data_IF_139143465048
#
_entry.id   IF_139143465048
#
_cell.length_a   1.000
_cell.length_b   1.000
_cell.length_c   1.000
_cell.angle_alpha   90.00
_cell.angle_beta   90.00
_cell.angle_gamma   90.00
#
_symmetry.space_group_name_H-M   'P 1'
#
loop_
_entity.id
_entity.type
_entity.pdbx_description
1 polymer ?
#
# COMPACT_ATOMS: atom_id res chain seq x y z
N UNK A 1 33.22 -13.51 23.11
CA UNK A 1 32.60 -14.60 22.95
C UNK A 1 31.17 -14.49 22.94
N UNK A 2 30.31 -14.53 21.72
CA UNK A 2 29.03 -14.61 21.78
C UNK A 2 28.70 -15.89 21.65
N UNK A 3 27.99 -16.39 22.54
CA UNK A 3 27.31 -17.76 22.57
C UNK A 3 26.55 -17.70 21.39
N UNK A 4 26.99 -18.85 20.43
CA UNK A 4 25.52 -19.06 19.45
C UNK A 4 24.50 -20.06 20.39
N UNK A 5 23.85 -19.24 20.59
CA UNK A 5 22.14 -19.93 21.30
C UNK A 5 21.89 -20.99 19.77
N UNK A 6 22.21 -22.28 19.37
CA UNK A 6 21.45 -22.91 18.56
C UNK A 6 20.10 -22.45 19.52
N UNK A 7 18.94 -22.03 19.01
CA UNK A 7 17.76 -22.70 19.79
C UNK A 7 16.58 -23.27 19.13
N UNK A 8 17.89 -24.71 18.30
CA UNK A 8 17.10 -25.77 17.57
C UNK A 8 18.14 -26.98 18.22
N UNK A 9 18.12 -26.82 19.39
CA UNK A 9 18.93 -28.01 19.69
C UNK A 9 17.92 -29.45 19.49
N UNK A 10 18.15 -30.47 19.13
CA UNK A 10 17.67 -31.86 18.96
C UNK A 10 16.61 -31.65 17.60
N UNK A 11 17.01 -31.78 16.58
CA UNK A 11 16.55 -32.18 15.18
C UNK A 11 17.28 -33.97 15.23
N UNK A 12 16.58 -34.53 16.13
CA UNK A 12 16.69 -36.20 15.66
C UNK A 12 14.85 -36.64 16.08
N UNK A 13 14.52 -36.51 15.76
CA UNK A 13 12.67 -36.77 15.65
C UNK A 13 13.10 -37.88 14.28
N UNK A 14 12.49 -38.97 15.08
CA UNK A 14 12.25 -40.17 13.80
C UNK A 14 10.83 -40.23 13.11
N UNK A 15 10.44 -40.08 12.13
CA UNK A 15 8.87 -39.89 11.42
C UNK A 15 8.50 -41.32 11.47
N UNK A 16 9.21 -42.86 12.08
CA UNK A 16 9.37 -44.34 11.48
C UNK A 16 8.16 -44.37 12.70
N UNK A 17 8.55 -44.30 13.84
CA UNK A 17 7.83 -44.44 14.93
C UNK A 17 5.96 -44.28 15.20
N UNK A 18 5.84 -43.22 14.21
CA UNK A 18 4.33 -43.22 13.92
C UNK A 18 3.61 -44.04 13.07
N UNK A 19 4.65 -43.83 11.95
CA UNK A 19 4.35 -44.84 10.51
C UNK A 19 4.36 -46.54 10.41
N UNK A 20 4.81 -46.66 11.65
CA UNK A 20 4.93 -48.19 12.25
C UNK A 20 3.74 -49.57 11.50
N UNK A 21 2.76 -48.51 12.04
CA UNK A 21 1.47 -49.17 11.90
C UNK A 21 0.72 -49.12 10.46
N UNK A 22 1.14 -48.45 9.84
CA UNK A 22 0.74 -48.33 8.60
C UNK A 22 1.62 -48.81 7.28
N UNK A 23 2.68 -48.96 7.99
CA UNK A 23 4.16 -49.93 7.31
C UNK A 23 3.21 -51.07 7.57
N UNK A 24 3.12 -51.77 8.36
CA UNK A 24 2.73 -53.06 8.71
C UNK A 24 1.27 -53.85 8.15
N UNK A 25 0.43 -52.61 8.21
CA UNK A 25 -0.98 -52.49 7.17
C UNK A 25 0.19 -52.72 5.42
N UNK A 26 0.67 -51.95 5.03
CA UNK A 26 1.50 -52.53 3.74
C UNK A 26 2.38 -53.75 3.57
N UNK A 27 2.60 -53.62 4.74
CA UNK A 27 3.99 -55.45 4.38
C UNK A 27 2.64 -56.28 4.38
N UNK A 28 1.60 -56.49 5.05
CA UNK A 28 0.81 -57.47 4.78
C UNK A 28 0.22 -58.04 4.13
N UNK A 29 -0.35 -56.52 3.04
CA UNK A 29 -0.68 -56.93 1.56
C UNK A 29 -1.73 -56.38 1.69
N UNK A 30 -2.71 -56.28 2.88
CA UNK A 30 -3.68 -56.05 2.49
C UNK A 30 -4.61 -54.92 1.83
N UNK A 31 -3.47 -53.89 1.99
CA UNK A 31 -3.86 -52.28 1.26
C UNK A 31 -3.86 -52.76 -0.36
N UNK A 32 -4.15 -53.82 -0.94
CA UNK A 32 -3.88 -54.33 -2.21
C UNK A 32 -5.57 -54.35 -2.12
N UNK A 33 -6.20 -55.18 -1.46
CA UNK A 33 -7.52 -55.84 -1.25
C UNK A 33 -8.35 -54.73 -0.96
N UNK A 34 -7.95 -53.73 0.22
CA UNK A 34 -8.85 -52.43 0.92
C UNK A 34 -7.89 -51.63 1.41
N UNK A 35 -8.04 -50.38 -0.22
CA UNK A 35 -7.16 -49.59 -0.02
C UNK A 35 -7.73 -48.44 0.14
N UNK A 36 -8.87 -48.26 1.01
CA UNK A 36 -10.03 -47.19 1.81
C UNK A 36 -9.50 -47.51 3.37
N UNK A 37 -9.10 -48.93 3.34
CA UNK A 37 -9.09 -48.93 4.92
C UNK A 37 -7.64 -48.03 5.02
N UNK A 38 -6.30 -48.48 4.42
CA UNK A 38 -5.17 -47.58 4.26
C UNK A 38 -5.19 -46.13 4.12
N UNK A 39 -6.43 -45.83 3.48
CA UNK A 39 -6.75 -44.27 3.48
C UNK A 39 -7.19 -43.65 4.60
N UNK A 40 -7.70 -44.39 5.39
CA UNK A 40 -9.00 -43.79 6.61
C UNK A 40 -7.61 -43.97 7.77
N UNK A 41 -7.08 -44.71 7.37
CA UNK A 41 -6.21 -45.22 8.70
C UNK A 41 -5.13 -44.19 8.34
N UNK A 42 -4.29 -43.92 7.83
CA UNK A 42 -3.90 -42.49 7.14
C UNK A 42 -4.05 -41.43 7.77
N UNK A 43 -5.38 -41.34 7.40
CA UNK A 43 -5.91 -40.00 7.86
C UNK A 43 -6.58 -39.75 9.33
N UNK A 44 -7.03 -40.98 9.97
CA UNK A 44 -6.66 -41.07 11.18
C UNK A 44 -5.65 -40.35 12.16
N UNK A 45 -4.52 -41.17 11.30
CA UNK A 45 -2.93 -41.00 11.76
C UNK A 45 -3.01 -39.99 11.64
N UNK A 46 -2.95 -38.74 10.72
CA UNK A 46 -2.82 -37.39 10.30
C UNK A 46 -3.50 -36.40 11.38
N UNK A 47 -5.07 -36.85 11.67
CA UNK A 47 -5.86 -36.07 12.53
C UNK A 47 -5.21 -36.12 13.74
N UNK A 48 -4.99 -37.30 14.62
CA UNK A 48 -4.60 -37.86 16.13
C UNK A 48 -2.87 -37.06 16.73
N UNK A 49 -2.63 -36.91 15.12
CA UNK A 49 -0.44 -36.91 15.10
C UNK A 49 -0.23 -35.37 15.23
N UNK A 50 -1.04 -34.47 13.93
CA UNK A 50 -1.07 -33.44 13.17
C UNK A 50 -1.55 -32.46 13.81
N UNK A 51 -2.80 -32.43 14.67
CA UNK A 51 -3.72 -31.68 14.97
C UNK A 51 -2.96 -30.32 15.74
N UNK A 52 -4.00 -29.34 15.09
CA UNK A 52 -3.91 -28.05 15.36
C UNK A 52 -5.55 -27.54 16.23
N UNK A 53 -5.01 -27.03 17.54
CA UNK A 53 -6.19 -26.20 18.31
C UNK A 53 -6.38 -24.79 17.68
N UNK A 54 -7.56 -24.51 17.18
CA UNK A 54 -8.08 -23.44 16.78
C UNK A 54 -8.10 -22.05 17.57
N UNK A 55 -8.65 -22.95 19.04
CA UNK A 55 -9.33 -22.19 20.07
C UNK A 55 -8.02 -21.45 20.88
N UNK A 56 -7.12 -22.42 20.90
CA UNK A 56 -5.75 -22.16 21.57
C UNK A 56 -4.36 -21.15 20.81
N UNK A 57 -4.82 -21.09 19.42
CA UNK A 57 -4.12 -20.20 18.59
C UNK A 57 -4.88 -18.71 18.59
N UNK A 58 -6.02 -18.89 18.73
CA UNK A 58 -6.88 -17.73 18.76
C UNK A 58 -6.92 -17.31 20.25
N UNK A 59 -6.29 -17.85 21.26
CA UNK A 59 -6.10 -17.53 22.74
C UNK A 59 -5.11 -16.76 22.79
N UNK A 60 -3.72 -17.57 21.67
CA UNK A 60 -2.24 -17.11 21.91
C UNK A 60 -2.20 -15.81 21.09
N UNK A 61 -3.19 -15.51 20.21
CA UNK A 61 -2.80 -14.46 19.49
C UNK A 61 -4.44 -13.43 19.24
N UNK A 62 -4.73 -12.21 19.66
CA UNK A 62 -6.10 -11.91 19.77
C UNK A 62 -5.91 -10.40 19.72
N UNK A 63 -5.73 -9.82 18.18
CA UNK A 63 -6.09 -8.18 17.69
C UNK A 63 -6.24 -8.45 16.50
N UNK A 64 -7.55 -8.28 16.34
CA UNK A 64 -8.07 -8.45 14.77
C UNK A 64 -7.97 -6.99 14.11
N UNK A 65 -7.60 -5.87 15.22
CA UNK A 65 -8.02 -4.39 14.40
C UNK A 65 -6.84 -3.75 13.72
N UNK A 66 -5.79 -4.86 13.40
CA UNK A 66 -4.20 -4.42 12.67
C UNK A 66 -4.22 -4.31 11.34
N UNK A 67 -4.20 -4.04 10.56
CA UNK A 67 -3.67 -4.59 9.07
C UNK A 67 -2.95 -5.48 9.34
N UNK A 68 -2.86 -5.70 8.33
CA UNK A 68 -1.39 -7.46 8.11
C UNK A 68 -0.22 -7.34 8.36
N UNK A 69 0.34 -5.69 7.77
CA UNK A 69 1.79 -5.64 7.58
C UNK A 69 1.92 -5.12 9.96
N UNK A 70 1.13 -4.19 10.39
CA UNK A 70 0.88 -4.07 11.21
C UNK A 70 0.56 -5.61 12.22
N UNK A 71 -0.20 -6.69 12.23
CA UNK A 71 0.22 -7.46 12.73
C UNK A 71 1.57 -8.48 12.32
N UNK A 72 1.91 -8.51 11.68
CA UNK A 72 3.01 -9.26 10.84
C UNK A 72 4.09 -8.43 11.98
N UNK A 73 4.56 -7.34 12.02
CA UNK A 73 5.47 -6.92 13.54
C UNK A 73 5.10 -6.71 14.33
N UNK A 74 3.82 -6.38 15.25
CA UNK A 74 3.06 -7.61 16.43
C UNK A 74 3.79 -8.64 16.66
N UNK A 75 3.71 -9.76 15.70
CA UNK A 75 3.81 -11.17 16.12
C UNK A 75 5.22 -10.98 16.37
N UNK A 76 6.11 -10.76 15.18
CA UNK A 76 7.40 -10.85 15.57
C UNK A 76 8.21 -10.26 16.74
N UNK A 77 7.41 -9.15 17.25
CA UNK A 77 8.22 -8.11 17.98
C UNK A 77 7.81 -8.38 19.59
N UNK A 78 6.65 -8.61 19.54
CA UNK A 78 5.81 -8.85 20.79
C UNK A 78 5.75 -10.79 21.26
N UNK A 79 5.26 -11.54 20.14
CA UNK A 79 4.46 -12.79 20.25
C UNK A 79 5.84 -13.55 19.40
N UNK A 80 7.28 -13.35 19.75
CA UNK A 80 8.12 -14.25 18.88
C UNK A 80 8.28 -15.89 19.51
N UNK A 81 8.01 -16.15 20.86
CA UNK A 81 7.75 -16.97 21.18
C UNK A 81 6.57 -18.40 20.56
N UNK A 82 5.61 -17.86 20.49
CA UNK A 82 4.58 -18.29 19.77
C UNK A 82 4.66 -18.94 18.48
N UNK A 83 4.58 -17.55 17.46
CA UNK A 83 5.26 -18.10 16.40
C UNK A 83 6.44 -19.00 15.78
N UNK A 84 7.24 -19.04 17.30
CA UNK A 84 8.56 -20.35 16.62
C UNK A 84 7.86 -21.29 16.77
N UNK A 85 7.26 -21.56 18.14
CA UNK A 85 6.52 -23.20 18.35
C UNK A 85 5.64 -23.45 17.61
N UNK A 86 5.00 -22.77 17.13
CA UNK A 86 3.61 -22.43 15.52
C UNK A 86 4.32 -22.94 14.52
N UNK A 87 5.85 -22.67 14.25
CA UNK A 87 6.68 -23.10 12.92
C UNK A 87 7.36 -24.43 13.23
N UNK A 88 7.45 -24.83 14.26
CA UNK A 88 8.23 -25.98 14.43
C UNK A 88 6.77 -26.50 14.21
N UNK A 89 5.83 -26.23 14.96
CA UNK A 89 4.52 -27.37 14.54
C UNK A 89 4.54 -27.47 13.28
N UNK A 90 4.26 -26.56 12.42
CA UNK A 90 3.77 -26.18 10.73
C UNK A 90 5.30 -27.25 10.05
N UNK A 91 6.68 -27.67 10.57
CA UNK A 91 7.41 -28.33 10.13
C UNK A 91 7.42 -29.44 10.64
N UNK A 92 6.80 -30.19 11.78
CA UNK A 92 6.45 -31.45 12.08
C UNK A 92 5.32 -31.75 11.37
N UNK A 93 3.84 -31.05 11.00
CA UNK A 93 2.93 -31.41 10.17
C UNK A 93 3.45 -31.57 9.06
N UNK A 94 4.39 -30.78 8.16
CA UNK A 94 5.10 -31.50 7.16
C UNK A 94 5.82 -32.06 6.43
N UNK A 95 6.18 -33.17 7.37
CA UNK A 95 7.20 -33.86 7.65
C UNK A 95 6.46 -35.40 7.47
N UNK A 96 5.72 -35.48 8.65
CA UNK A 96 4.42 -36.31 9.20
C UNK A 96 3.39 -36.37 8.06
N UNK A 97 3.24 -35.55 7.55
CA UNK A 97 1.99 -35.82 5.91
C UNK A 97 3.29 -35.84 4.96
N UNK A 98 4.16 -35.56 4.95
CA UNK A 98 5.11 -35.84 3.38
C UNK A 98 5.44 -37.50 3.29
N UNK A 99 5.65 -37.84 4.44
CA UNK A 99 6.20 -39.09 5.09
C UNK A 99 4.86 -39.91 4.66
N UNK A 100 3.83 -39.84 4.93
CA UNK A 100 2.38 -40.73 4.97
C UNK A 100 2.26 -40.33 3.40
N UNK A 101 1.79 -39.57 3.08
CA UNK A 101 2.15 -39.02 1.31
C UNK A 101 2.91 -39.84 0.06
N UNK A 102 4.02 -39.83 0.21
CA UNK A 102 5.33 -40.71 -0.05
C UNK A 102 4.94 -42.54 0.08
N UNK A 103 4.29 -42.74 1.06
CA UNK A 103 3.64 -44.16 1.73
C UNK A 103 2.68 -44.31 0.22
N UNK A 104 1.87 -44.10 0.36
CA UNK A 104 0.36 -43.58 -0.18
C UNK A 104 1.13 -43.33 -2.28
N UNK A 105 1.48 -42.78 -2.33
CA UNK A 105 2.26 -42.33 -3.53
C UNK A 105 3.19 -43.78 -4.50
N UNK A 106 3.48 -44.62 -3.67
CA UNK A 106 4.56 -45.50 -3.28
C UNK A 106 3.70 -46.53 -4.04
N UNK A 107 2.40 -47.00 -3.03
CA UNK A 107 1.72 -48.16 -2.94
C UNK A 107 0.24 -48.03 -3.55
N UNK A 108 -0.47 -46.81 -3.38
CA UNK A 108 -1.18 -46.51 -4.47
C UNK A 108 -1.36 -44.94 -5.09
N UNK A 109 -0.56 -44.93 -6.22
CA UNK A 109 -0.52 -43.70 -7.14
C UNK A 109 -1.59 -43.28 -7.36
N UNK A 110 -2.55 -44.04 -7.67
CA UNK A 110 -4.08 -42.92 -8.25
C UNK A 110 -4.46 -42.21 -7.56
N UNK A 111 -4.80 -42.72 -6.15
CA UNK A 111 -5.49 -42.33 -4.78
C UNK A 111 -4.59 -40.92 -4.13
N UNK A 112 -3.59 -40.74 -4.75
CA UNK A 112 -2.80 -39.50 -4.09
C UNK A 112 -3.42 -38.16 -3.81
N UNK A 113 -3.88 -37.81 -5.34
CA UNK A 113 -4.06 -36.63 -5.36
C UNK A 113 -5.42 -36.53 -4.27
N UNK A 114 -6.56 -37.51 -4.11
CA UNK A 114 -7.88 -37.37 -3.60
C UNK A 114 -7.12 -37.39 -1.37
N UNK A 115 -5.72 -37.91 -1.78
CA UNK A 115 -5.63 -37.93 -0.39
C UNK A 115 -4.92 -37.24 0.01
N UNK A 116 -4.33 -36.00 -0.56
CA UNK A 116 -3.88 -34.85 -0.44
C UNK A 116 -4.70 -33.76 -0.55
N UNK A 117 -6.31 -33.45 -0.75
CA UNK A 117 -7.39 -32.59 -0.48
C UNK A 117 -7.44 -32.98 0.71
N UNK A 118 -7.94 -34.59 0.93
CA UNK A 118 -8.22 -34.73 2.03
C UNK A 118 -7.30 -34.81 3.20
N UNK A 119 -6.21 -34.68 3.32
CA UNK A 119 -5.68 -34.36 4.16
C UNK A 119 -5.53 -33.10 4.51
N UNK A 120 -5.02 -32.42 3.64
CA UNK A 120 -5.52 -30.82 3.48
C UNK A 120 -6.64 -30.29 4.45
N UNK A 121 -8.33 -30.57 4.07
CA UNK A 121 -9.20 -30.44 4.72
C UNK A 121 -9.23 -31.05 5.81
N UNK A 122 -8.77 -31.80 6.31
CA UNK A 122 -8.77 -32.24 7.41
C UNK A 122 -8.29 -31.62 8.94
N UNK A 123 -6.57 -31.03 7.98
CA UNK A 123 -6.11 -30.68 8.93
C UNK A 123 -6.24 -29.16 9.32
N UNK A 124 -6.39 -28.51 8.33
CA UNK A 124 -6.80 -27.19 7.73
C UNK A 124 -7.80 -26.34 7.62
N UNK A 125 -8.59 -26.71 8.57
CA UNK A 125 -10.42 -26.93 8.64
C UNK A 125 -10.42 -24.63 8.38
N UNK A 126 -11.19 -24.50 8.32
CA UNK A 126 -11.37 -22.60 7.64
C UNK A 126 -10.99 -21.94 9.51
N UNK A 127 -11.63 -22.36 10.26
CA UNK A 127 -11.37 -21.87 11.94
C UNK A 127 -9.81 -21.79 12.35
N UNK A 128 -8.99 -23.05 11.39
CA UNK A 128 -7.35 -23.31 11.85
C UNK A 128 -6.76 -22.52 10.69
N UNK A 129 -7.09 -22.07 9.59
CA UNK A 129 -6.98 -21.18 8.30
C UNK A 129 -7.06 -19.56 8.92
N UNK A 130 -7.79 -19.35 9.33
CA UNK A 130 -8.24 -17.54 10.00
C UNK A 130 -7.17 -17.70 10.85
N UNK A 131 -7.05 -18.63 12.00
CA UNK A 131 -6.07 -18.67 13.15
C UNK A 131 -4.59 -18.61 12.90
N UNK A 132 -4.47 -19.36 12.19
CA UNK A 132 -3.02 -18.88 11.24
C UNK A 132 -2.69 -17.51 10.76
N UNK A 133 -3.48 -17.28 9.84
CA UNK A 133 -2.98 -15.84 9.52
C UNK A 133 -2.33 -14.94 9.39
N UNK A 134 -2.66 -14.31 11.49
CA UNK A 134 -1.50 -13.49 11.58
C UNK A 134 -0.07 -13.77 11.95
N UNK A 135 -0.02 -15.35 11.65
CA UNK A 135 1.39 -15.93 11.72
C UNK A 135 2.54 -16.14 10.88
N UNK A 136 1.19 -16.33 9.57
CA UNK A 136 1.82 -16.44 8.29
C UNK A 136 2.00 -14.98 7.68
N UNK A 137 0.98 -14.02 8.19
CA UNK A 137 1.70 -12.46 7.78
C UNK A 137 3.14 -12.30 8.18
N UNK A 138 3.12 -12.76 9.71
CA UNK A 138 4.74 -12.42 9.81
C UNK A 138 6.22 -13.19 9.32
N UNK A 139 5.60 -14.61 9.01
CA UNK A 139 6.60 -14.92 7.92
C UNK A 139 6.59 -14.38 6.55
N UNK A 140 5.51 -13.83 6.15
CA UNK A 140 5.81 -13.20 4.85
C UNK A 140 6.37 -11.66 4.77
N UNK A 141 6.62 -11.13 6.14
CA UNK A 141 7.79 -9.84 6.68
C UNK A 141 9.07 -10.55 6.77
N UNK A 142 9.15 -11.77 7.36
CA UNK A 142 10.48 -12.21 7.22
C UNK A 142 11.38 -11.98 5.69
N UNK A 143 10.45 -12.82 4.85
CA UNK A 143 10.89 -13.14 3.73
C UNK A 143 11.16 -11.75 2.95
N UNK A 144 9.96 -10.74 3.18
CA UNK A 144 10.28 -9.77 2.46
C UNK A 144 11.65 -9.36 2.72
N UNK A 145 11.82 -8.80 4.71
CA UNK A 145 13.32 -8.31 4.73
C UNK A 145 14.65 -9.05 4.21
N UNK A 146 14.38 -10.38 3.96
CA UNK A 146 14.98 -10.91 2.97
C UNK A 146 15.46 -11.11 1.99
N UNK A 147 14.47 -10.51 1.24
CA UNK A 147 14.55 -10.46 -0.19
C UNK A 147 15.44 -8.59 -0.17
N UNK A 148 14.77 -7.80 0.11
CA UNK A 148 14.95 -6.49 0.98
C UNK A 148 16.79 -5.96 0.88
N UNK A 149 16.80 -7.05 1.83
CA UNK A 149 18.53 -7.52 1.90
C UNK A 149 19.38 -8.04 1.21
N UNK A 150 18.93 -8.93 0.10
CA UNK A 150 19.58 -9.47 -0.87
C UNK A 150 19.47 -8.60 -2.28
N UNK A 151 18.74 -7.45 -1.93
CA UNK A 151 18.93 -6.47 -3.72
C UNK A 151 18.94 -5.28 -2.94
N UNK A 152 20.14 -4.83 -1.89
CA UNK A 152 20.27 -3.46 -1.68
C UNK A 152 19.90 -2.44 -2.64
N UNK A 153 20.33 -2.38 -3.70
CA UNK A 153 20.11 -1.05 -4.74
C UNK A 153 19.19 -0.62 -5.27
N UNK A 154 18.01 -1.62 -4.60
CA UNK A 154 16.94 -1.28 -5.17
C UNK A 154 15.79 -1.08 -4.19
N UNK A 155 16.10 -1.14 -2.68
CA UNK A 155 15.61 -0.96 -1.70
C UNK A 155 15.47 0.48 -1.23
N UNK A 156 14.55 1.29 -1.41
CA UNK A 156 13.98 2.44 -1.13
C UNK A 156 13.97 2.50 0.50
N UNK A 157 13.49 1.39 0.93
CA UNK A 157 13.28 1.81 2.52
C UNK A 157 13.87 1.21 3.53
N UNK A 158 15.60 1.14 3.15
CA UNK A 158 17.19 0.52 4.08
C UNK A 158 17.01 1.58 5.03
N UNK A 159 16.50 2.26 5.18
CA UNK A 159 16.16 3.66 6.70
C UNK A 159 15.12 3.42 7.42
N UNK A 160 14.30 2.32 6.78
CA UNK A 160 12.97 1.97 7.79
C UNK A 160 13.13 1.60 9.24
N UNK A 161 12.97 2.65 10.07
CA UNK A 161 12.85 2.55 11.75
C UNK A 161 12.16 1.00 11.94
N UNK A 162 10.89 0.72 11.59
CA UNK A 162 10.18 -0.69 11.68
C UNK A 162 11.19 -1.40 11.12
N UNK A 163 11.73 -1.77 10.38
CA UNK A 163 12.68 -2.65 9.28
C UNK A 163 14.10 -2.65 10.44
N UNK A 164 14.74 -1.89 10.58
CA UNK A 164 15.86 -1.77 11.23
C UNK A 164 15.56 -2.12 12.62
N UNK A 165 14.46 -1.86 13.57
CA UNK A 165 14.26 -2.49 14.85
C UNK A 165 14.41 -4.05 14.81
N UNK A 166 13.77 -4.54 13.89
CA UNK A 166 13.10 -5.79 13.59
C UNK A 166 14.20 -6.92 13.38
N UNK A 167 14.93 -6.12 12.55
CA UNK A 167 16.70 -6.67 11.70
C UNK A 167 17.09 -7.06 13.13
N UNK A 168 17.80 -6.14 14.10
CA UNK A 168 18.30 -6.15 15.41
C UNK A 168 17.92 -7.19 16.17
N UNK A 169 16.47 -7.52 16.40
CA UNK A 169 15.34 -8.35 17.02
C UNK A 169 15.62 -9.97 17.03
N UNK A 170 15.76 -10.02 15.41
CA UNK A 170 15.41 -11.24 15.25
C UNK A 170 16.61 -11.74 14.84
N UNK A 171 17.21 -13.23 15.04
CA UNK A 171 17.95 -13.88 14.53
C UNK A 171 17.74 -14.05 13.07
N UNK A 172 19.39 -14.26 12.46
CA UNK A 172 19.58 -13.71 11.00
C UNK A 172 18.67 -15.13 9.85
N UNK A 173 18.83 -16.12 10.91
CA UNK A 173 19.00 -17.75 10.07
C UNK A 173 17.55 -18.01 10.01
N UNK A 174 16.48 -17.05 10.72
CA UNK A 174 14.91 -17.43 10.69
C UNK A 174 14.21 -17.32 9.71
N UNK A 175 14.48 -16.43 8.99
CA UNK A 175 13.39 -16.85 7.37
C UNK A 175 13.95 -18.19 6.75
N UNK A 176 15.30 -18.16 6.60
CA UNK A 176 16.02 -19.52 5.34
C UNK A 176 15.39 -20.52 6.84
N UNK A 177 15.32 -20.69 8.00
CA UNK A 177 14.42 -21.96 8.73
C UNK A 177 13.25 -22.36 8.17
N UNK A 178 12.24 -21.25 8.73
CA UNK A 178 10.81 -20.88 8.24
C UNK A 178 10.67 -21.40 6.73
N UNK A 179 11.41 -20.99 5.90
CA UNK A 179 11.42 -21.36 4.29
C UNK A 179 11.53 -22.72 4.36
N UNK A 180 12.23 -23.58 4.72
CA UNK A 180 12.11 -25.10 4.24
C UNK A 180 10.97 -25.61 4.72
N UNK A 181 9.97 -25.13 5.32
CA UNK A 181 8.66 -25.73 5.41
C UNK A 181 7.80 -25.48 4.31
N UNK A 182 7.50 -24.49 3.76
CA UNK A 182 7.01 -24.01 2.92
C UNK A 182 7.89 -24.72 1.26
N UNK A 183 9.14 -25.14 1.11
CA UNK A 183 10.11 -25.59 0.16
C UNK A 183 8.92 -26.79 -0.64
N UNK A 184 9.08 -26.49 -2.12
CA UNK A 184 8.18 -27.85 -2.66
C UNK A 184 9.52 -29.05 -3.25
N UNK A 185 8.91 -30.53 -2.61
CA UNK A 185 9.55 -31.20 -3.30
C UNK A 185 8.96 -31.84 -3.99
N UNK A 186 9.31 -32.50 -5.26
CA UNK A 186 8.87 -33.35 -6.33
C UNK A 186 7.73 -34.26 -6.13
N UNK A 187 7.29 -34.27 -5.27
CA UNK A 187 6.17 -35.66 -4.96
C UNK A 187 5.73 -35.27 -3.34
N UNK A 188 5.95 -34.06 -3.01
CA UNK A 188 5.61 -34.01 -1.55
C UNK A 188 4.30 -33.07 -0.80
N UNK A 189 3.83 -33.46 -0.05
CA UNK A 189 2.64 -32.52 0.42
C UNK A 189 3.31 -31.27 0.63
N UNK A 190 2.49 -29.95 0.50
CA UNK A 190 3.23 -28.86 0.79
C UNK A 190 1.92 -28.30 1.02
N UNK A 191 2.54 -27.38 2.61
CA UNK A 191 2.04 -25.94 3.06
C UNK A 191 1.90 -24.62 2.36
N UNK A 192 2.30 -24.97 1.04
CA UNK A 192 2.45 -23.31 0.25
C UNK A 192 1.06 -23.11 -0.30
N UNK A 193 0.14 -23.48 -0.19
CA UNK A 193 -1.19 -23.60 -0.57
C UNK A 193 -1.75 -22.08 0.43
N UNK A 194 -1.23 -22.40 1.72
CA UNK A 194 -1.65 -21.27 3.09
C UNK A 194 -1.18 -19.95 2.79
N UNK A 195 -0.21 -19.65 1.90
CA UNK A 195 -0.16 -18.48 1.59
C UNK A 195 -0.43 -17.41 0.33
N UNK A 196 -0.95 -18.19 -0.81
CA UNK A 196 -1.40 -17.96 -1.93
C UNK A 196 -2.53 -16.68 -1.43
N UNK A 197 -3.37 -16.62 -0.93
CA UNK A 197 -4.12 -15.57 -0.79
C UNK A 197 -4.23 -14.52 -0.20
N UNK A 198 -2.75 -14.60 0.89
CA UNK A 198 -1.88 -13.81 1.41
C UNK A 198 -1.25 -12.71 0.89
N UNK A 199 -0.51 -12.87 -0.02
CA UNK A 199 0.38 -11.98 -0.76
C UNK A 199 -0.06 -10.64 -1.09
N UNK A 200 -0.96 -10.86 -1.94
CA UNK A 200 -1.59 -9.40 -2.20
C UNK A 200 -2.06 -8.67 -1.53
N UNK A 201 -2.61 -8.79 0.07
CA UNK A 201 -3.24 -8.08 0.96
C UNK A 201 -1.47 -7.80 1.60
N UNK A 202 -0.81 -8.47 1.85
CA UNK A 202 0.11 -8.38 2.78
C UNK A 202 1.39 -7.33 2.12
N UNK A 203 1.40 -7.32 1.06
CA UNK A 203 2.23 -6.59 -0.03
C UNK A 203 1.80 -4.92 0.11
N UNK A 204 0.25 -4.63 0.06
CA UNK A 204 -0.30 -3.71 0.00
C UNK A 204 -0.46 -3.21 1.04
N UNK A 205 -0.63 -3.62 2.07
CA UNK A 205 -0.60 -2.99 3.59
C UNK A 205 1.29 -2.68 3.90
N UNK A 206 1.96 -3.33 3.47
CA UNK A 206 3.45 -3.55 3.82
C UNK A 206 3.81 -2.14 3.17
N UNK A 207 3.07 -2.27 1.93
CA UNK A 207 4.18 -1.00 0.86
C UNK A 207 3.31 0.31 1.36
N UNK A 208 1.92 0.36 1.63
CA UNK A 208 1.60 1.25 2.39
C UNK A 208 2.44 1.96 3.53
N UNK A 209 2.65 1.23 4.63
CA UNK A 209 3.00 1.88 5.84
C UNK A 209 4.74 2.25 5.81
N UNK A 210 5.20 1.19 4.55
CA UNK A 210 7.04 1.76 4.35
C UNK A 210 6.95 2.53 3.28
N UNK A 211 5.88 2.79 2.23
CA UNK A 211 5.79 4.02 1.99
C UNK A 211 5.22 5.64 2.56
N UNK A 212 4.15 5.07 3.53
CA UNK A 212 4.32 6.64 4.87
C UNK A 212 4.92 6.85 5.13
N UNK A 213 5.95 5.55 6.37
CA UNK A 213 6.55 5.86 7.00
C UNK A 213 8.64 7.08 6.24
N UNK A 214 8.60 6.36 4.62
CA UNK A 214 9.76 6.90 3.61
C UNK A 214 9.14 8.36 3.38
N UNK A 215 8.10 8.89 2.96
CA UNK A 215 7.55 10.49 2.38
C UNK A 215 7.23 11.39 3.50
N UNK A 216 7.07 10.74 4.57
CA UNK A 216 6.33 11.58 5.98
C UNK A 216 7.33 12.79 6.19
N UNK A 217 6.47 14.51 5.70
CA UNK A 217 6.78 15.49 5.65
C UNK A 217 8.18 16.01 4.90
N UNK A 218 8.50 15.05 3.98
CA UNK A 218 9.77 15.34 2.64
C UNK A 218 8.69 15.82 1.15
N UNK A 219 9.26 16.53 1.20
CA UNK A 219 8.63 17.04 -0.19
C UNK A 219 9.13 17.29 -1.45
N UNK A 220 10.87 17.52 -1.00
CA UNK A 220 12.02 18.37 -2.01
C UNK A 220 12.61 17.25 -2.87
N UNK A 221 11.76 15.34 -2.50
CA UNK A 221 12.12 14.73 -3.30
C UNK A 221 11.54 14.23 -4.31
N UNK A 222 11.58 13.36 -5.21
CA UNK A 222 10.63 12.29 -5.92
C UNK A 222 10.30 11.04 -5.89
N UNK A 223 9.93 10.41 -4.97
CA UNK A 223 9.78 8.84 -4.65
C UNK A 223 9.43 7.82 -5.63
N UNK A 224 8.33 8.44 -6.12
CA UNK A 224 7.61 7.48 -7.66
C UNK A 224 8.41 6.46 -8.35
N UNK A 225 9.74 6.93 -8.78
CA UNK A 225 10.87 6.00 -9.41
C UNK A 225 11.37 4.94 -8.49
N UNK A 226 12.05 5.55 -7.28
CA UNK A 226 12.37 4.70 -6.51
C UNK A 226 10.97 3.28 -6.49
N UNK A 227 10.14 3.93 -5.86
CA UNK A 227 8.79 3.13 -5.06
C UNK A 227 8.67 2.15 -6.25
N UNK A 228 8.22 2.15 -7.71
CA UNK A 228 8.17 1.54 -8.97
C UNK A 228 9.35 0.82 -8.85
N UNK A 229 10.85 1.20 -9.09
CA UNK A 229 12.10 0.44 -8.55
C UNK A 229 12.25 -0.94 -7.49
N UNK A 230 11.63 -0.85 -6.48
CA UNK A 230 11.03 -1.32 -5.05
C UNK A 230 10.25 -2.71 -5.77
N UNK A 231 9.12 -2.40 -6.22
CA UNK A 231 7.77 -3.34 -6.96
C UNK A 231 8.81 -4.52 -7.87
N UNK A 232 9.15 -3.63 -8.97
CA UNK A 232 9.89 -4.45 -10.02
C UNK A 232 11.12 -4.83 -9.56
N UNK A 233 12.02 -4.75 -8.61
CA UNK A 233 13.51 -5.73 -8.51
C UNK A 233 13.07 -6.30 -7.16
N UNK A 234 12.88 -5.94 -5.75
CA UNK A 234 12.81 -6.09 -4.36
C UNK A 234 11.38 -7.35 -4.39
N UNK A 235 10.12 -6.61 -4.60
CA UNK A 235 8.89 -7.39 -4.70
C UNK A 235 8.89 -8.60 -5.73
N UNK A 236 8.79 -8.27 -7.17
CA UNK A 236 8.59 -9.37 -8.12
C UNK A 236 9.83 -10.08 -8.32
N UNK A 237 11.46 -9.30 -8.82
CA UNK A 237 12.12 -10.48 -8.57
C UNK A 237 12.78 -11.07 -7.60
N UNK A 238 12.35 -10.95 -6.39
CA UNK A 238 13.03 -11.73 -5.11
C UNK A 238 12.59 -11.92 -4.56
N UNK A 239 11.25 -10.97 -3.63
CA UNK A 239 10.46 -11.72 -2.59
C UNK A 239 9.77 -12.41 -3.23
N UNK A 240 9.02 -12.10 -4.31
CA UNK A 240 7.69 -13.17 -4.99
C UNK A 240 8.71 -14.84 -4.99
N UNK A 241 9.40 -14.88 -5.88
CA UNK A 241 10.25 -16.03 -6.00
C UNK A 241 10.94 -16.85 -4.76
N UNK A 242 11.04 -15.92 -3.69
CA UNK A 242 11.18 -17.24 -2.32
C UNK A 242 9.94 -17.50 -1.71
N UNK A 243 8.42 -17.05 -1.90
CA UNK A 243 7.48 -17.14 -1.40
C UNK A 243 7.15 -18.50 -2.36
N UNK A 244 6.91 -18.10 -3.95
CA UNK A 244 6.28 -18.70 -5.04
C UNK A 244 6.99 -19.18 -5.62
N UNK A 245 7.01 -20.37 -6.72
CA UNK A 245 7.60 -21.18 -7.32
C UNK A 245 5.87 -20.97 -8.22
N UNK A 246 4.89 -20.32 -7.53
CA UNK A 246 3.93 -20.22 -8.21
C UNK A 246 3.65 -19.56 -9.77
N UNK A 247 3.51 -20.85 -10.82
CA UNK A 247 2.84 -20.58 -11.96
C UNK A 247 1.39 -19.10 -11.92
N UNK A 248 1.92 -17.81 -11.36
CA UNK A 248 0.89 -17.23 -11.60
C UNK A 248 0.77 -16.63 -12.85
N UNK A 249 -0.21 -16.84 -13.61
CA UNK A 249 -1.09 -16.46 -14.64
C UNK A 249 -1.47 -14.88 -15.09
N UNK A 250 -1.55 -14.63 -13.30
CA UNK A 250 -1.96 -12.86 -13.01
C UNK A 250 -0.78 -12.35 -12.19
N UNK A 251 0.00 -11.34 -12.64
CA UNK A 251 0.99 -10.88 -11.61
C UNK A 251 -0.10 -9.79 -10.90
N UNK A 252 -0.05 -10.38 -9.41
CA UNK A 252 -0.72 -9.24 -8.56
C UNK A 252 -0.37 -8.32 -8.32
N UNK A 253 1.07 -7.61 -8.78
CA UNK A 253 1.54 -6.05 -8.72
C UNK A 253 1.15 -5.41 -9.85
N UNK A 254 0.10 -4.41 -9.66
CA UNK A 254 0.33 -3.52 -10.94
C UNK A 254 1.36 -2.61 -11.23
N UNK A 255 1.63 -2.24 -12.17
CA UNK A 255 2.56 -0.52 -11.91
C UNK A 255 1.95 0.07 -11.22
N UNK A 256 0.75 0.68 -11.08
CA UNK A 256 -0.70 1.69 -10.39
C UNK A 256 -0.07 1.45 -9.33
N UNK A 257 0.44 0.13 -8.30
CA UNK A 257 0.16 0.41 -6.88
C UNK A 257 1.24 1.21 -6.40
N UNK A 258 2.22 1.59 -6.88
CA UNK A 258 2.93 2.94 -6.75
C UNK A 258 2.27 4.15 -6.46
N UNK A 259 1.94 4.47 -7.76
CA UNK A 259 1.18 5.66 -7.69
C UNK A 259 0.19 5.75 -7.42
N UNK A 260 -1.03 4.83 -6.46
CA UNK A 260 -2.26 4.61 -6.17
C UNK A 260 -1.61 4.89 -4.43
N UNK A 261 -0.52 3.92 -4.06
CA UNK A 261 -0.26 4.10 -2.89
C UNK A 261 0.65 5.78 -2.24
N UNK A 262 1.64 5.93 -3.41
CA UNK A 262 1.98 7.65 -2.68
C UNK A 262 0.90 8.44 -2.77
N UNK A 263 0.20 8.37 -3.84
CA UNK A 263 -1.03 9.25 -3.48
C UNK A 263 -2.04 9.23 -2.45
N UNK A 264 -2.32 8.32 -1.66
CA UNK A 264 -2.94 7.70 -0.94
C UNK A 264 -2.47 8.70 0.28
N UNK A 265 -0.70 8.47 0.69
CA UNK A 265 0.00 9.04 1.78
C UNK A 265 -0.14 10.40 1.36
N UNK A 266 -0.29 11.04 -0.11
CA UNK A 266 -0.25 12.17 -0.07
C UNK A 266 -1.32 13.12 -0.10
N UNK A 267 -2.56 12.73 0.04
CA UNK A 267 -3.53 13.04 -0.54
C UNK A 267 -4.01 14.06 0.86
N UNK A 268 -3.43 13.55 1.98
CA UNK A 268 -3.20 14.35 3.65
C UNK A 268 -2.71 15.32 3.57
N UNK A 269 -1.86 15.77 2.72
CA UNK A 269 -0.75 16.65 2.96
C UNK A 269 -0.72 17.28 1.86
N UNK A 270 -1.65 17.47 0.67
CA UNK A 270 -2.02 18.43 -0.77
C UNK A 270 -1.66 19.38 -0.21
N UNK A 271 -2.53 20.67 0.57
CA UNK A 271 -2.15 21.32 1.20
C UNK A 271 -1.09 21.75 1.28
N UNK A 272 -0.27 20.99 1.95
CA UNK A 272 1.17 21.45 2.88
C UNK A 272 2.37 21.48 1.75
N UNK A 273 1.73 20.44 0.57
CA UNK A 273 2.82 20.09 -0.51
C UNK A 273 2.53 21.62 -1.50
N UNK A 274 1.03 22.18 -1.83
CA UNK A 274 1.55 23.02 -2.75
C UNK A 274 1.28 24.54 -2.02
N UNK A 275 1.33 24.89 -0.82
CA UNK A 275 1.73 26.04 0.05
C UNK A 275 3.61 26.04 0.02
N UNK A 276 4.36 24.61 0.17
CA UNK A 276 5.74 24.66 0.14
C UNK A 276 6.15 24.60 -1.25
N UNK A 277 5.61 24.96 -2.25
CA UNK A 277 6.15 25.38 -4.10
C UNK A 277 6.75 26.53 -3.94
N UNK A 278 7.75 26.49 -4.84
CA UNK A 278 8.48 25.58 -5.64
C UNK A 278 9.57 24.90 -5.21
N UNK A 279 9.19 24.48 -3.83
CA UNK A 279 10.59 23.84 -3.13
C UNK A 279 10.00 22.23 -3.53
N UNK A 280 9.08 21.81 -3.12
CA UNK A 280 7.99 20.81 -3.21
C UNK A 280 7.71 20.56 -4.93
N UNK A 281 8.20 21.27 -5.36
CA UNK A 281 8.24 20.84 -6.82
C UNK A 281 8.40 19.50 -7.23
N UNK A 282 9.62 18.82 -6.83
CA UNK A 282 9.38 17.26 -7.00
C UNK A 282 7.97 15.93 -6.17
N UNK A 283 7.58 16.73 -5.37
CA UNK A 283 6.28 15.98 -5.23
C UNK A 283 5.40 16.67 -5.86
N UNK A 284 5.42 17.55 -6.85
CA UNK A 284 3.82 18.23 -7.32
C UNK A 284 4.34 17.72 -9.01
N UNK A 285 5.53 16.66 -9.42
CA UNK A 285 5.84 16.36 -10.44
C UNK A 285 4.98 14.71 -10.19
N UNK A 286 5.23 14.56 -9.17
CA UNK A 286 5.20 12.85 -8.55
C UNK A 286 3.74 13.21 -8.71
N UNK A 287 3.03 13.96 -8.29
CA UNK A 287 1.48 13.98 -8.15
C UNK A 287 0.65 14.33 -9.32
N UNK A 288 1.38 14.90 -10.52
CA UNK A 288 1.59 14.68 -11.89
C UNK A 288 1.51 13.37 -12.63
N UNK A 289 2.70 12.72 -12.12
CA UNK A 289 2.82 11.66 -12.83
C UNK A 289 1.18 10.47 -12.62
N UNK A 290 1.02 10.45 -11.03
CA UNK A 290 0.10 9.85 -10.57
C UNK A 290 -1.37 9.92 -11.40
N UNK A 291 -1.86 11.97 -11.35
CA UNK A 291 -2.83 12.06 -12.46
C UNK A 291 -3.04 11.25 -13.79
N UNK A 292 -1.77 11.17 -14.63
CA UNK A 292 -1.62 10.70 -15.72
C UNK A 292 -2.12 9.18 -16.04
N UNK A 293 -1.42 8.59 -15.12
CA UNK A 293 -1.95 7.42 -14.86
C UNK A 293 -3.31 6.38 -14.42
N UNK A 294 -3.76 7.34 -13.36
CA UNK A 294 -4.66 7.35 -13.21
C UNK A 294 -6.59 8.10 -13.52
N UNK A 295 -6.30 8.74 -14.05
CA UNK A 295 -6.83 9.97 -14.45
C UNK A 295 -7.80 10.37 -13.42
N UNK A 296 -7.78 10.43 -12.04
CA UNK A 296 -8.16 10.37 -11.36
C UNK A 296 -8.47 12.28 -10.63
N UNK A 297 -7.99 13.51 -11.49
CA UNK A 297 -7.99 14.69 -11.12
C UNK A 297 -9.24 14.99 -10.46
N UNK A 298 -10.33 14.65 -10.62
CA UNK A 298 -11.45 14.91 -9.36
C UNK A 298 -11.62 14.43 -8.31
N UNK A 299 -10.48 14.33 -7.59
CA UNK A 299 -10.31 13.23 -6.67
C UNK A 299 -9.72 14.39 -6.10
N UNK A 300 -8.27 14.92 -6.52
CA UNK A 300 -7.27 15.97 -6.19
C UNK A 300 -7.92 17.13 -5.88
N UNK A 301 -8.94 17.69 -7.23
CA UNK A 301 -9.89 18.58 -6.45
C UNK A 301 -10.82 18.72 -5.45
N UNK A 302 -11.62 17.77 -5.37
CA UNK A 302 -12.18 17.47 -3.94
C UNK A 302 -11.45 17.49 -2.21
N UNK A 303 -10.21 17.30 -2.80
CA UNK A 303 -9.57 16.75 -1.48
C UNK A 303 -9.02 18.11 -1.18
N UNK A 304 -7.90 18.35 -2.52
CA UNK A 304 -7.63 19.97 -2.38
C UNK A 304 -8.26 21.31 -1.79
N UNK A 305 -9.68 21.50 -2.48
CA UNK A 305 -10.08 22.65 -2.75
C UNK A 305 -10.76 22.60 -0.89
N UNK A 306 -11.09 21.19 -0.55
CA UNK A 306 -11.35 21.35 0.67
C UNK A 306 -10.79 21.89 1.61
N UNK A 307 -9.32 21.11 1.36
CA UNK A 307 -8.12 21.80 2.38
C UNK A 307 -8.05 23.78 2.15
N UNK A 308 -8.03 23.75 1.16
CA UNK A 308 -7.60 25.08 0.96
C UNK A 308 -9.18 26.25 1.67
N UNK A 309 -9.85 25.91 1.39
CA UNK A 309 -11.19 26.35 2.04
C UNK A 309 -11.21 26.13 3.47
N UNK A 310 -10.59 25.26 4.15
CA UNK A 310 -10.48 25.19 5.89
C UNK A 310 -9.51 25.78 6.50
N UNK A 311 -8.02 25.76 5.17
CA UNK A 311 -7.04 26.42 5.83
C UNK A 311 -6.61 27.44 5.78
N UNK A 312 -6.48 27.71 3.85
CA UNK A 312 -6.20 29.35 3.58
C UNK A 312 -7.53 30.17 4.27
N UNK A 313 -8.85 30.67 3.43
CA UNK A 313 -9.78 30.96 4.01
C UNK A 313 -11.01 31.12 4.94
N UNK A 314 -9.86 30.93 6.16
CA UNK A 314 -10.27 30.77 7.49
C UNK A 314 -10.13 32.69 7.80
N UNK A 315 -11.48 33.08 7.97
CA UNK A 315 -11.48 34.67 8.30
C UNK A 315 -10.25 35.37 9.21
N UNK A 316 -9.07 34.68 10.33
CA UNK A 316 -7.90 34.92 10.58
C UNK A 316 -6.70 34.78 10.30
N UNK A 317 -6.79 34.95 8.69
CA UNK A 317 -5.21 34.33 7.86
C UNK A 317 -5.15 36.00 7.40
N UNK A 318 -4.14 36.51 7.29
CA UNK A 318 -3.73 37.62 6.42
C UNK A 318 -3.89 37.42 5.44
N UNK A 319 -4.26 38.73 5.04
CA UNK A 319 -4.55 39.33 3.30
C UNK A 319 -3.30 38.76 2.61
N UNK A 320 -2.24 39.39 2.86
CA UNK A 320 -0.80 38.50 2.95
C UNK A 320 -0.29 37.31 2.22
N UNK A 321 -0.75 36.62 3.40
CA UNK A 321 -0.70 35.18 3.52
C UNK A 321 -1.74 34.47 2.28
N UNK A 322 -3.20 34.89 2.46
CA UNK A 322 -4.05 34.36 1.15
C UNK A 322 -3.62 35.19 -0.09
N UNK A 323 -2.88 36.15 -0.30
CA UNK A 323 -1.87 36.06 -1.88
C UNK A 323 -0.73 35.54 -1.94
N UNK A 324 0.10 34.53 -0.77
CA UNK A 324 0.99 34.42 -0.93
C UNK A 324 0.60 32.68 -1.30
N UNK A 325 -0.12 32.16 -0.59
CA UNK A 325 -1.04 31.26 -0.91
C UNK A 325 -1.69 30.68 -2.67
N UNK A 326 -2.42 31.80 -3.06
CA UNK A 326 -2.95 31.83 -4.56
C UNK A 326 -1.43 31.75 -5.31
N UNK A 327 -0.53 32.47 -4.95
CA UNK A 327 0.47 31.89 -6.41
C UNK A 327 0.81 30.62 -5.89
N UNK A 328 1.24 30.04 -5.41
CA UNK A 328 1.74 28.73 -4.75
C UNK A 328 0.95 27.87 -5.57
N UNK A 329 -0.51 27.85 -5.37
CA UNK A 329 -1.92 26.98 -5.77
C UNK A 329 -1.89 27.11 -7.33
N UNK A 330 -1.72 28.58 -7.88
CA UNK A 330 -1.90 28.40 -9.31
C UNK A 330 -0.49 28.37 -10.44
N UNK A 331 0.78 28.28 -9.60
CA UNK A 331 1.94 27.69 -10.31
C UNK A 331 1.84 26.43 -9.89
N UNK A 332 1.79 25.60 -8.93
CA UNK A 332 1.77 24.17 -8.76
C UNK A 332 0.79 23.50 -9.31
N UNK A 333 -0.39 23.93 -9.55
CA UNK A 333 -1.76 23.43 -10.13
C UNK A 333 -1.45 23.47 -11.40
N UNK A 334 -0.43 24.73 -11.99
CA UNK A 334 -0.45 24.53 -13.89
C UNK A 334 0.85 23.66 -14.16
N UNK A 335 2.02 22.73 -13.23
CA UNK A 335 2.25 22.13 -13.37
C UNK A 335 1.64 20.33 -13.26
N UNK A 336 0.42 20.52 -12.33
CA UNK A 336 -0.16 19.14 -12.10
C UNK A 336 -1.15 19.09 -13.29
N UNK A 337 -1.56 19.78 -13.50
CA UNK A 337 -2.69 19.77 -14.73
C UNK A 337 -2.81 21.38 -16.07
N UNK A 338 -1.83 20.51 -17.33
CA UNK A 338 -1.81 21.70 -17.98
C UNK A 338 -3.01 22.48 -18.52
N UNK A 339 -3.82 21.81 -18.68
CA UNK A 339 -5.28 22.31 -18.79
C UNK A 339 -6.17 23.16 -18.36
N UNK A 340 -5.28 23.91 -16.65
CA UNK A 340 -5.98 24.14 -15.73
C UNK A 340 -6.98 24.59 -15.25
N UNK A 341 -7.79 23.28 -15.57
CA UNK A 341 -9.52 23.03 -14.77
C UNK A 341 -8.94 22.70 -12.96
N UNK A 342 -8.39 22.50 -12.83
CA UNK A 342 -7.99 21.97 -11.43
C UNK A 342 -7.47 23.73 -10.09
N UNK A 343 -6.79 24.39 -11.45
CA UNK A 343 -6.44 25.31 -10.89
C UNK A 343 -8.09 26.61 -10.98
N UNK A 344 -8.70 26.51 -11.97
CA UNK A 344 -9.62 27.36 -11.98
C UNK A 344 -10.77 27.40 -10.99
N UNK A 345 -10.92 25.90 -10.53
CA UNK A 345 -12.11 25.87 -9.62
C UNK A 345 -11.30 25.44 -7.91
N UNK A 346 -9.97 25.63 -8.15
CA UNK A 346 -9.39 25.32 -6.40
C UNK A 346 -9.24 26.53 -6.15
N UNK A 347 -8.78 27.61 -7.13
CA UNK A 347 -8.72 28.79 -7.07
C UNK A 347 -9.91 29.84 -7.13
N UNK A 348 -10.93 29.59 -7.20
CA UNK A 348 -12.29 30.54 -7.40
C UNK A 348 -12.26 30.96 -6.04
N UNK A 349 -12.61 30.21 -4.81
CA UNK A 349 -13.36 31.07 -3.46
C UNK A 349 -12.02 31.69 -3.46
N UNK A 350 -10.74 31.23 -3.74
CA UNK A 350 -9.59 32.46 -2.81
C UNK A 350 -9.66 34.07 -3.99
N UNK A 351 -9.63 33.56 -5.33
CA UNK A 351 -10.31 35.01 -6.05
C UNK A 351 -11.15 35.58 -4.85
N UNK A 352 -12.65 34.72 -5.20
CA UNK A 352 -13.51 35.30 -4.37
C UNK A 352 -13.01 36.27 -3.26
N UNK A 353 -12.26 35.52 -2.50
CA UNK A 353 -12.21 35.96 -1.01
C UNK A 353 -11.27 37.43 -1.01
N UNK A 354 -10.26 37.28 -1.64
CA UNK A 354 -9.47 38.66 -2.01
C UNK A 354 -10.46 39.45 -2.41
N UNK A 355 -11.19 39.42 -3.12
CA UNK A 355 -12.39 40.59 -3.59
C UNK A 355 -13.00 41.65 -2.94
N UNK A 356 -13.23 40.90 -1.62
CA UNK A 356 -13.85 41.61 -0.63
C UNK A 356 -13.12 41.77 0.07
N UNK A 357 -11.57 41.41 0.38
CA UNK A 357 -10.67 41.98 1.40
C UNK A 357 -10.52 43.64 0.85
N UNK A 358 -11.21 44.69 1.53
CA UNK A 358 -10.60 46.06 1.53
C UNK A 358 -8.83 46.31 0.98
N UNK A 359 -8.28 45.79 1.58
CA UNK A 359 -7.08 45.83 1.72
C UNK A 359 -5.94 44.93 0.77
N UNK A 360 -6.82 44.33 -0.11
CA UNK A 360 -6.31 43.06 -0.71
C UNK A 360 -5.32 44.34 -2.32
N UNK A 361 -6.52 45.07 -2.43
CA UNK A 361 -5.38 46.12 -3.49
C UNK A 361 -4.44 46.47 -3.22
N UNK A 362 -4.28 47.22 -2.11
CA UNK A 362 -2.67 47.95 -1.49
C UNK A 362 -1.79 46.74 -1.29
N UNK A 363 -2.08 45.78 -0.86
CA UNK A 363 -1.40 44.48 0.08
C UNK A 363 -0.29 43.91 -1.85
N UNK A 364 -1.20 43.87 -2.84
CA UNK A 364 -0.70 43.30 -4.25
C UNK A 364 -0.28 44.62 -4.80
N UNK A 365 -0.64 45.97 -4.60
CA UNK A 365 0.55 47.39 -4.91
C UNK A 365 1.54 47.12 -4.24
N UNK A 366 1.63 47.17 -2.85
CA UNK A 366 2.62 46.60 -2.04
C UNK A 366 4.06 45.66 -2.73
N UNK A 367 3.34 44.36 -2.60
CA UNK A 367 4.02 43.65 -3.59
C UNK A 367 4.81 43.49 -4.86
N UNK A 368 3.83 44.37 -5.41
CA UNK A 368 4.48 44.76 -7.20
C UNK A 368 5.56 45.96 -6.88
N UNK A 369 5.44 46.79 -5.92
CA UNK A 369 5.93 48.06 -6.25
C UNK A 369 7.48 47.66 -5.02
N UNK A 370 7.64 46.92 -4.02
CA UNK A 370 9.05 46.71 -3.06
C UNK A 370 9.73 46.04 -4.27
N UNK A 371 11.05 46.31 -4.46
CA UNK A 371 11.88 46.01 -4.71
C UNK A 371 12.01 44.28 -3.77
N UNK A 372 12.45 43.16 -4.63
CA UNK A 372 13.06 41.88 -3.64
C UNK A 372 14.41 42.45 -3.13
N UNK A 373 14.11 42.48 -1.77
CA UNK A 373 15.46 43.17 -0.72
C UNK A 373 15.25 44.20 0.37
N UNK A 374 13.81 44.42 0.82
CA UNK A 374 13.87 45.82 1.46
C UNK A 374 13.11 45.60 3.19
N UNK A 375 13.06 43.87 3.10
CA UNK A 375 12.39 43.74 4.76
C UNK A 375 13.50 42.87 5.41
N UNK A 376 14.22 43.89 6.18
CA UNK A 376 14.95 43.70 7.21
C UNK A 376 14.61 42.61 7.79
N UNK A 377 15.14 41.31 7.37
CA UNK A 377 15.26 39.72 8.38
C UNK A 377 16.66 39.23 7.84
N UNK A 378 17.43 38.94 8.48
CA UNK A 378 18.75 38.07 8.15
C UNK A 378 17.78 36.70 8.08
N UNK A 379 17.85 36.20 7.00
CA UNK A 379 17.23 35.13 6.38
C UNK A 379 17.20 35.06 5.02
N UNK A 380 17.90 33.85 4.01
CA UNK A 380 18.20 33.44 2.60
C UNK A 380 17.00 33.91 1.64
N UNK A 381 17.99 33.00 0.34
CA UNK A 381 17.35 33.99 -0.96
C UNK A 381 15.98 33.43 -1.54
N UNK A 382 15.00 32.89 -0.73
CA UNK A 382 14.25 32.35 -0.93
C UNK A 382 12.70 32.99 -1.33
N UNK A 383 12.33 33.67 -0.30
CA UNK A 383 11.26 34.58 -0.47
C UNK A 383 10.82 34.99 -1.59
N UNK A 384 12.57 36.07 -2.08
CA UNK A 384 12.73 36.78 -3.17
C UNK A 384 11.96 35.96 -4.30
N UNK A 385 12.07 34.78 -4.35
CA UNK A 385 11.33 33.69 -5.74
C UNK A 385 10.05 33.47 -5.40
N UNK A 386 9.57 33.48 -4.69
CA UNK A 386 8.18 32.91 -4.19
C UNK A 386 7.14 34.52 -4.64
N UNK A 387 7.86 35.57 -4.14
CA UNK A 387 7.10 37.28 -4.74
C UNK A 387 7.18 37.07 -5.91
N UNK A 388 8.47 37.43 -6.20
CA UNK A 388 8.95 37.28 -8.28
C UNK A 388 8.22 36.45 -9.15
N UNK A 389 7.68 35.13 -8.54
CA UNK A 389 6.64 34.82 -8.90
C UNK A 389 4.84 34.77 -8.93
N UNK A 390 4.25 35.19 -8.00
CA UNK A 390 4.09 35.80 -8.26
C UNK A 390 3.31 37.10 -8.55
N UNK A 391 4.22 38.15 -8.53
CA UNK A 391 4.60 38.96 -9.30
C UNK A 391 4.21 39.15 -10.64
N UNK A 392 5.13 38.07 -11.67
CA UNK A 392 4.58 37.67 -12.74
C UNK A 392 3.39 37.07 -12.86
N UNK A 393 2.49 36.21 -12.36
CA UNK A 393 1.52 36.07 -12.33
C UNK A 393 0.17 37.03 -12.15
N UNK A 394 0.43 37.81 -11.38
CA UNK A 394 -0.23 39.00 -11.22
C UNK A 394 -0.51 39.98 -12.07
N UNK A 395 0.84 39.82 -13.06
CA UNK A 395 0.86 41.07 -14.81
C UNK A 395 0.92 39.71 -15.72
N UNK A 396 0.42 38.63 -15.42
CA UNK A 396 -0.03 38.14 -16.98
C UNK A 396 -1.84 38.86 -17.28
N UNK A 397 -2.02 38.71 -18.59
CA UNK A 397 -3.30 39.28 -18.99
C UNK A 397 -4.49 38.79 -18.27
N UNK A 398 -5.28 38.54 -17.92
CA UNK A 398 -6.75 38.06 -17.52
C UNK A 398 -6.81 37.55 -18.76
N UNK A 399 -7.36 36.03 -18.63
CA UNK A 399 -7.80 35.09 -19.91
C UNK A 399 -9.01 35.81 -20.00
N UNK A 400 -9.58 36.80 -21.32
CA UNK A 400 -10.15 37.64 -22.05
C UNK A 400 -12.03 36.70 -21.15
N UNK A 401 -12.16 37.19 -20.23
CA UNK A 401 -12.96 37.44 -19.71
C UNK A 401 -14.19 37.85 -21.36
N UNK A 402 -14.96 36.92 -22.34
CA UNK A 402 -15.70 36.68 -22.79
C UNK A 402 -16.84 37.77 -22.64
N UNK A 403 -16.83 38.93 -22.05
CA UNK A 403 -18.02 39.80 -22.08
C UNK A 403 -19.33 39.44 -23.01
N UNK A 404 -20.39 38.60 -22.32
CA UNK A 404 -21.46 37.58 -22.81
C UNK A 404 -21.99 38.73 -23.94
N UNK A 405 -21.57 38.74 -24.94
CA UNK A 405 -22.30 40.15 -26.37
C UNK A 405 -23.80 40.12 -26.00
N UNK A 406 -24.04 41.69 -25.63
CA UNK A 406 -25.53 42.04 -25.57
C UNK A 406 -25.92 41.83 -27.18
N UNK A 407 -26.54 40.84 -27.44
CA UNK A 407 -27.58 40.79 -28.82
C UNK A 407 -28.80 41.17 -27.86
N UNK A 408 -29.23 42.65 -28.28
CA UNK A 408 -30.25 43.25 -28.14
C UNK A 408 -30.39 44.59 -29.01
N UNK A 409 -29.91 44.14 -30.55
CA UNK A 409 -30.27 45.62 -30.97
C UNK A 409 -31.31 45.87 -31.89
N UNK A 410 -31.92 46.52 -30.85
CA UNK A 410 -33.48 47.80 -31.48
C UNK A 410 -33.93 47.47 -32.57
N UNK A 411 -35.02 47.18 -32.85
CA UNK A 411 -35.91 47.05 -33.43
C UNK A 411 -37.02 48.50 -34.29
N UNK A 412 -36.22 48.90 -34.27
CA UNK A 412 -37.01 49.87 -35.20
C UNK A 412 -37.68 50.01 -36.63
N UNK A 413 -39.21 49.85 -36.02
CA UNK A 413 -39.94 49.57 -37.41
C UNK A 413 -41.52 50.68 -37.23
N UNK A 414 -41.17 52.16 -37.32
CA UNK A 414 -42.29 52.99 -37.51
C UNK A 414 -43.66 53.03 -37.42
N UNK A 415 -44.15 53.64 -36.88
CA UNK A 415 -45.80 54.03 -36.64
C UNK A 415 -46.07 54.37 -38.37
N UNK A 416 -47.65 53.61 -38.47
CA UNK A 416 -48.67 53.97 -39.07
C UNK A 416 -49.95 53.96 -38.41
N UNK A 417 -51.01 54.88 -38.50
CA UNK A 417 -52.12 55.42 -38.00
C UNK A 417 -52.93 54.46 -37.86
N UNK A 418 -53.99 54.85 -37.03
CA UNK A 418 -55.69 54.59 -36.57
C UNK A 418 -56.47 53.70 -37.27
N UNK A 419 -57.26 53.30 -36.41
CA UNK A 419 -58.90 53.54 -36.60
C UNK A 419 -59.13 52.55 -35.32
N UNK A 420 -60.07 53.06 -34.30
CA UNK A 420 -60.86 52.52 -33.30
C UNK A 420 -62.45 52.30 -33.85
N UNK A 421 -63.41 50.97 -33.52
CA UNK A 421 -63.87 51.26 -32.84
C UNK A 421 -64.51 50.44 -31.40
N UNK A 422 -64.62 50.64 -30.13
CA UNK A 422 -65.59 50.47 -28.92
C UNK A 422 -65.95 49.18 -28.99
N UNK A 423 -65.94 49.32 -27.66
CA UNK A 423 -66.70 47.92 -27.04
C UNK A 423 -68.31 47.87 -26.58
N UNK A 424 -68.68 46.62 -26.90
CA UNK A 424 -70.12 46.75 -26.02
C UNK A 424 -70.40 45.33 -25.45
N UNK A 425 -70.08 45.71 -23.62
CA UNK A 425 -70.76 44.21 -23.10
C UNK A 425 -70.71 42.72 -22.72
#
# INVERSE_FOLDING_TARGET
MRENVHYWGFFSFQPMAIIGGLQAFVESGLHSEYPVVLLESALHTLRSTCYLDADALKAAYSRPDLDPFQTAVCVLSEHLKVFLNLFQRLHEIQEHAGAICRLIHRHLPSEIHHFEVAAVASLFTPDVHHSLEPFLYAYMLLELNAAESDTPDYNCFFESIVTSKLSTQLPSDLAEQCRHIFSLGPSEFSLHFLLEDLVKPFIESAFLHKTEELILNEYTSSFIGPLRDYLAHVVEKSWLKRINHIKTQSNPLTPQLAYTTYYCVRRQELFRVMMDYPESRPAVMDLKAYLMETHALQDLIDALGKEVRIRLLHPGVHTDEILMGYGCLVRGLREIDPSSVAQDIICQPVASCLRVRDDAVHCIVDRLITPPGHQNVVGDNEEDNQVTGLQKELLLPTPLEVEPTDEVRDGDAHLVAHESPQPLQ
#
